data_IF_322722589379
#
_entry.id   IF_322722589379
#
_cell.length_a   1.000
_cell.length_b   1.000
_cell.length_c   1.000
_cell.angle_alpha   90.00
_cell.angle_beta   90.00
_cell.angle_gamma   90.00
#
_symmetry.space_group_name_H-M   'P 1'
#
loop_
_entity.id
_entity.type
_entity.pdbx_description
1 polymer ?
#
# COMPACT_ATOMS: atom_id res chain seq x y z
N UNK A 1 -11.10 -53.67 -15.67
CA UNK A 1 -11.35 -52.17 -16.00
C UNK A 1 -9.99 -51.55 -15.36
N UNK A 2 -9.31 -50.75 -16.83
CA UNK A 2 -8.35 -50.05 -16.83
C UNK A 2 -7.95 -49.10 -15.65
N UNK A 3 -7.79 -48.78 -14.11
CA UNK A 3 -7.94 -47.85 -13.60
C UNK A 3 -6.44 -47.07 -14.44
N UNK A 4 -6.99 -45.84 -15.00
CA UNK A 4 -6.37 -44.64 -15.96
C UNK A 4 -5.69 -44.05 -14.35
N UNK A 5 -4.64 -43.94 -14.38
CA UNK A 5 -3.06 -43.38 -13.51
C UNK A 5 -3.79 -41.91 -13.75
N UNK A 6 -4.77 -40.96 -13.22
CA UNK A 6 -4.75 -39.93 -13.25
C UNK A 6 -3.48 -39.15 -13.21
N UNK A 7 -3.15 -38.47 -14.10
CA UNK A 7 -1.80 -37.81 -14.88
C UNK A 7 -1.65 -36.67 -13.41
N UNK A 8 -0.91 -36.77 -12.41
CA UNK A 8 -0.65 -36.31 -11.14
C UNK A 8 -0.14 -34.63 -11.26
N UNK A 9 0.38 -34.63 -12.59
CA UNK A 9 1.12 -33.33 -12.56
C UNK A 9 0.89 -32.64 -13.90
N UNK A 10 1.34 -31.43 -13.62
CA UNK A 10 1.12 -30.23 -14.07
C UNK A 10 2.20 -29.60 -14.53
N UNK A 11 2.48 -28.64 -16.11
CA UNK A 11 3.55 -27.72 -16.31
C UNK A 11 3.03 -26.59 -15.61
N UNK A 12 3.60 -25.61 -14.94
CA UNK A 12 3.74 -24.46 -14.87
C UNK A 12 3.73 -23.59 -15.86
N UNK A 13 3.00 -22.84 -16.12
CA UNK A 13 2.95 -21.95 -17.52
C UNK A 13 4.26 -20.69 -17.16
N UNK A 14 4.83 -20.24 -15.93
CA UNK A 14 5.49 -19.63 -15.19
C UNK A 14 6.82 -20.15 -15.60
N UNK A 15 7.08 -20.92 -14.56
CA UNK A 15 8.67 -22.09 -14.46
C UNK A 15 9.39 -22.85 -15.04
N UNK A 16 7.78 -22.99 -16.23
CA UNK A 16 7.77 -24.38 -16.93
C UNK A 16 8.16 -25.79 -16.59
N UNK A 17 8.44 -25.76 -14.99
CA UNK A 17 8.70 -27.46 -14.41
C UNK A 17 7.45 -28.38 -14.11
N UNK A 18 7.41 -29.52 -14.64
CA UNK A 18 5.85 -30.38 -14.21
C UNK A 18 6.42 -31.01 -12.86
N UNK A 19 4.95 -30.38 -12.21
CA UNK A 19 4.83 -30.20 -10.91
C UNK A 19 3.81 -31.30 -10.27
N UNK A 20 3.67 -31.58 -9.45
CA UNK A 20 2.56 -32.33 -8.93
C UNK A 20 1.03 -31.30 -8.99
N UNK A 21 -0.19 -31.91 -9.27
CA UNK A 21 -1.29 -31.00 -8.98
C UNK A 21 -1.45 -30.24 -7.52
N UNK A 22 -1.14 -30.67 -6.45
CA UNK A 22 -1.07 -30.19 -5.52
C UNK A 22 -0.45 -28.30 -5.14
N UNK A 23 0.65 -28.48 -6.19
CA UNK A 23 1.41 -27.63 -6.35
C UNK A 23 0.68 -26.38 -6.77
N UNK A 24 -0.69 -26.09 -7.66
CA UNK A 24 -1.88 -25.44 -8.23
C UNK A 24 -2.68 -24.90 -7.38
N UNK A 25 -3.75 -24.29 -7.67
CA UNK A 25 -4.51 -23.87 -7.38
C UNK A 25 -5.77 -24.51 -8.38
N UNK A 26 -6.72 -25.15 -7.81
CA UNK A 26 -8.02 -25.60 -8.55
C UNK A 26 -9.35 -24.63 -8.95
N UNK A 27 -9.56 -24.49 -10.15
CA UNK A 27 -10.57 -23.23 -10.36
C UNK A 27 -11.66 -24.31 -9.57
N UNK A 28 -13.07 -23.13 -9.36
CA UNK A 28 -13.95 -23.66 -8.40
C UNK A 28 -14.82 -24.00 -9.34
N UNK A 29 -14.70 -23.40 -10.61
CA UNK A 29 -15.88 -23.87 -11.33
C UNK A 29 -15.31 -25.25 -12.52
N UNK A 30 -14.17 -25.29 -12.61
CA UNK A 30 -14.09 -26.07 -13.76
C UNK A 30 -13.02 -27.45 -13.24
N UNK A 31 -12.96 -27.47 -11.59
CA UNK A 31 -12.33 -28.34 -11.19
C UNK A 31 -10.73 -28.20 -11.92
N UNK A 32 -9.90 -27.86 -12.82
CA UNK A 32 -8.84 -27.47 -13.25
C UNK A 32 -8.06 -26.80 -12.80
N UNK A 33 -6.58 -27.47 -12.64
CA UNK A 33 -5.20 -26.73 -12.23
C UNK A 33 -4.70 -25.79 -12.46
N UNK A 34 -4.87 -24.47 -12.31
CA UNK A 34 -4.40 -22.57 -12.89
C UNK A 34 -2.85 -23.47 -13.75
N UNK A 35 -3.15 -22.03 -14.50
CA UNK A 35 -1.42 -22.25 -15.09
C UNK A 35 -0.60 -22.06 -14.49
N UNK A 36 -0.44 -21.16 -13.14
CA UNK A 36 0.70 -21.08 -12.73
C UNK A 36 0.78 -21.43 -11.36
N UNK A 37 2.03 -22.09 -11.00
CA UNK A 37 1.90 -22.83 -9.88
C UNK A 37 1.97 -22.36 -8.32
N UNK A 38 1.35 -22.53 -6.89
CA UNK A 38 1.28 -21.42 -5.95
C UNK A 38 3.04 -20.93 -5.52
N UNK A 39 3.65 -21.31 -5.85
CA UNK A 39 5.11 -20.54 -5.89
C UNK A 39 4.86 -19.83 -6.47
N UNK A 40 5.18 -19.14 -8.04
CA UNK A 40 5.29 -18.67 -9.11
C UNK A 40 4.34 -17.90 -8.72
N UNK A 41 2.96 -17.64 -8.20
CA UNK A 41 1.59 -16.33 -7.49
C UNK A 41 2.48 -15.89 -6.44
N UNK A 42 2.97 -16.71 -6.06
CA UNK A 42 3.61 -15.93 -4.39
C UNK A 42 4.91 -15.17 -4.75
N UNK A 43 5.78 -15.62 -5.74
CA UNK A 43 7.00 -14.55 -5.90
C UNK A 43 6.47 -13.49 -6.82
N UNK A 44 5.28 -13.80 -7.70
CA UNK A 44 4.90 -12.91 -8.74
C UNK A 44 3.76 -11.38 -7.52
N UNK A 45 2.92 -12.13 -6.80
CA UNK A 45 2.87 -11.46 -5.47
C UNK A 45 3.81 -10.31 -5.06
N UNK A 46 4.96 -10.84 -4.49
CA UNK A 46 6.11 -10.19 -3.48
C UNK A 46 6.49 -9.47 -4.48
N UNK A 47 6.90 -9.61 -5.92
CA UNK A 47 7.53 -8.49 -6.89
C UNK A 47 6.63 -7.19 -7.14
N UNK A 48 5.24 -7.94 -7.34
CA UNK A 48 4.39 -6.72 -7.45
C UNK A 48 4.61 -5.47 -6.35
N UNK A 49 4.12 -5.82 -5.05
CA UNK A 49 4.18 -4.96 -3.58
C UNK A 49 6.11 -4.76 -3.68
N UNK A 50 6.78 -5.12 -4.38
CA UNK A 50 8.50 -4.63 -4.46
C UNK A 50 8.01 -3.39 -4.76
N UNK A 51 7.85 -3.81 -6.50
CA UNK A 51 7.63 -2.42 -7.39
C UNK A 51 6.81 -1.42 -6.65
N UNK A 52 5.49 -1.66 -6.42
CA UNK A 52 4.68 -0.79 -5.64
C UNK A 52 5.18 0.40 -4.63
N UNK A 53 6.07 -0.67 -4.20
CA UNK A 53 6.80 -0.07 -2.66
C UNK A 53 7.92 0.82 -3.57
N UNK A 54 8.75 0.17 -4.20
CA UNK A 54 9.74 1.08 -4.73
C UNK A 54 9.15 2.25 -6.04
N UNK A 55 7.92 2.31 -6.49
CA UNK A 55 6.89 3.61 -6.81
C UNK A 55 7.07 4.53 -6.06
N UNK A 56 6.24 4.41 -4.82
CA UNK A 56 6.05 5.08 -3.82
C UNK A 56 7.09 5.76 -3.24
N UNK A 57 8.69 5.17 -3.14
CA UNK A 57 9.55 5.51 -2.45
C UNK A 57 10.56 6.32 -3.88
N UNK A 58 10.19 6.59 -4.94
CA UNK A 58 10.82 6.71 -6.26
C UNK A 58 10.16 8.01 -6.33
N UNK A 59 8.50 8.15 -5.80
CA UNK A 59 7.55 9.23 -6.35
C UNK A 59 8.01 10.36 -4.84
N UNK A 60 9.58 10.64 -4.70
CA UNK A 60 9.88 11.60 -3.81
C UNK A 60 9.75 12.75 -4.33
N UNK A 61 8.90 13.19 -5.72
CA UNK A 61 8.07 14.30 -5.75
C UNK A 61 6.87 14.41 -4.91
N UNK A 62 7.51 15.26 -3.94
CA UNK A 62 6.11 15.27 -2.76
C UNK A 62 5.51 16.65 -3.71
N UNK A 63 3.73 15.76 -3.07
CA UNK A 63 2.98 16.20 -3.79
C UNK A 63 2.44 17.99 -3.15
N UNK A 64 3.11 18.07 -2.03
CA UNK A 64 2.83 19.47 -0.93
C UNK A 64 4.93 19.81 -0.67
N UNK A 65 5.20 20.76 -0.50
CA UNK A 65 6.34 21.44 -0.28
C UNK A 65 6.80 21.14 1.04
N UNK A 66 7.98 20.74 1.26
CA UNK A 66 8.39 19.89 2.21
C UNK A 66 9.26 20.91 2.91
N UNK A 67 9.13 22.10 3.79
CA UNK A 67 10.05 23.48 4.17
C UNK A 67 11.66 23.10 4.38
N UNK A 68 11.22 21.98 5.06
CA UNK A 68 12.77 21.97 4.98
C UNK A 68 13.86 21.03 3.96
N UNK A 69 12.98 20.99 2.90
CA UNK A 69 13.84 20.79 1.83
C UNK A 69 14.16 21.79 1.15
N UNK A 70 13.52 22.97 1.29
CA UNK A 70 13.46 24.41 0.37
C UNK A 70 14.81 24.91 0.55
N UNK A 71 15.76 25.17 -0.35
CA UNK A 71 16.95 26.05 -0.42
C UNK A 71 16.99 27.00 -0.44
N UNK A 72 15.81 28.10 -0.85
CA UNK A 72 15.77 29.47 -0.42
C UNK A 72 15.45 29.77 0.77
N UNK A 73 16.97 30.59 1.64
CA UNK A 73 16.47 30.94 2.85
C UNK A 73 15.21 31.38 3.13
N UNK A 74 14.99 32.17 2.99
CA UNK A 74 13.86 33.45 2.68
C UNK A 74 12.74 32.55 2.47
N UNK A 75 12.36 31.89 1.17
CA UNK A 75 11.19 31.01 1.32
C UNK A 75 11.06 30.35 2.39
N UNK A 76 12.20 29.54 2.63
CA UNK A 76 11.90 28.50 4.20
C UNK A 76 11.56 29.46 5.02
N UNK A 77 12.14 30.51 5.70
CA UNK A 77 11.80 31.13 6.81
C UNK A 77 10.27 31.72 6.52
N UNK A 78 9.50 32.11 5.25
CA UNK A 78 8.89 32.08 5.27
C UNK A 78 7.50 31.57 5.41
N UNK A 79 7.73 30.37 4.88
CA UNK A 79 6.43 29.61 5.22
C UNK A 79 6.48 28.69 6.43
N UNK A 80 8.33 28.46 7.50
CA UNK A 80 8.33 28.87 8.75
C UNK A 80 6.82 29.59 9.41
N UNK A 81 7.25 30.78 9.20
CA UNK A 81 6.26 31.47 9.57
C UNK A 81 4.58 31.02 9.72
N UNK A 82 4.26 30.84 8.31
CA UNK A 82 2.64 31.02 8.09
C UNK A 82 2.47 29.29 8.94
N UNK A 83 3.12 28.78 9.23
CA UNK A 83 3.07 27.51 9.35
C UNK A 83 2.83 27.55 10.67
N UNK A 84 3.67 28.32 11.51
CA UNK A 84 3.50 28.76 12.90
C UNK A 84 2.00 29.24 13.11
N UNK A 85 1.65 30.32 12.50
CA UNK A 85 0.58 31.20 12.88
C UNK A 85 -0.80 30.53 12.15
N UNK A 86 -0.38 29.21 11.43
CA UNK A 86 -1.67 28.56 11.07
C UNK A 86 -1.69 28.04 12.35
N UNK A 87 -0.86 27.56 13.02
CA UNK A 87 -0.89 25.98 14.38
C UNK A 87 -1.31 27.40 15.25
N UNK A 88 -0.78 28.30 15.37
CA UNK A 88 -1.28 28.87 16.68
C UNK A 88 -2.89 30.03 16.71
N UNK A 89 -3.62 30.04 15.08
CA UNK A 89 -4.85 29.97 15.17
C UNK A 89 -5.98 28.68 15.29
N UNK A 90 -5.12 27.70 14.98
CA UNK A 90 -5.58 26.35 15.30
C UNK A 90 -5.88 25.71 16.96
N UNK A 91 -4.69 26.49 17.96
CA UNK A 91 -4.71 26.42 18.88
C UNK A 91 -5.92 27.19 19.63
N UNK A 92 -5.61 28.50 18.90
CA UNK A 92 -6.93 29.42 20.04
C UNK A 92 -8.53 28.90 19.19
N UNK A 93 -8.95 28.87 18.23
CA UNK A 93 -10.00 27.98 17.81
C UNK A 93 -10.56 26.88 18.52
N UNK A 94 -9.57 26.36 18.75
CA UNK A 94 -9.70 24.84 19.80
C UNK A 94 -9.66 25.39 21.43
N UNK A 95 -9.48 26.30 21.80
CA UNK A 95 -9.55 26.51 23.03
C UNK A 95 -10.95 27.36 23.07
N UNK A 96 -11.00 28.05 22.41
CA UNK A 96 -12.42 28.78 22.44
C UNK A 96 -13.57 28.08 22.35
N UNK A 97 -13.52 26.88 21.53
CA UNK A 97 -14.56 25.91 21.58
C UNK A 97 -14.79 25.25 22.46
N UNK A 98 -13.28 24.81 23.20
CA UNK A 98 -13.71 24.28 24.37
C UNK A 98 -14.63 25.24 25.20
N UNK A 99 -14.13 26.60 25.90
CA UNK A 99 -14.70 27.29 26.63
C UNK A 99 -15.93 27.73 27.01
N UNK A 100 -16.42 27.64 25.21
CA UNK A 100 -17.78 28.10 25.08
C UNK A 100 -18.73 26.87 25.13
N UNK A 101 -18.00 25.27 25.38
CA UNK A 101 -18.79 24.22 25.29
C UNK A 101 -18.93 24.28 26.91
N UNK A 102 -17.42 24.71 27.97
CA UNK A 102 -17.82 24.90 29.16
C UNK A 102 -19.00 25.50 29.75
N UNK A 103 -19.25 26.69 29.50
CA UNK A 103 -20.11 27.36 29.58
C UNK A 103 -21.35 27.15 29.03
N UNK A 104 -21.55 26.49 28.37
CA UNK A 104 -23.26 26.00 27.97
C UNK A 104 -23.15 24.45 28.86
N UNK A 105 -22.40 24.27 29.24
CA UNK A 105 -22.61 23.20 30.51
C UNK A 105 -23.05 23.56 31.75
N UNK A 106 -22.67 25.02 32.11
CA UNK A 106 -22.61 25.58 33.18
C UNK A 106 -24.37 26.22 33.87
N UNK A 107 -25.23 25.73 32.59
CA UNK A 107 -26.69 26.66 32.36
C UNK A 107 -28.01 25.31 32.58
#
# INVERSE_FOLDING_TARGET
MKISKKSTNHVCGCCKRTLPLEAFYLDKKTNLPRNYCKECRKSASRNHRKVEKQTFVNKRETVYPVITLIKDPNVRKELIRHALETVAASIQRKRQKLLAVEAEQDI
#
